data_IF_637301735027
#
_entry.id   IF_637301735027
#
_cell.length_a   1.000
_cell.length_b   1.000
_cell.length_c   1.000
_cell.angle_alpha   90.00
_cell.angle_beta   90.00
_cell.angle_gamma   90.00
#
_symmetry.space_group_name_H-M   'P 1'
#
loop_
_entity.id
_entity.type
_entity.pdbx_description
1 polymer ?
#
# COMPACT_ATOMS: atom_id res chain seq x y z
N UNK A 1 2.00 -22.65 16.03
CA UNK A 1 1.69 -21.71 14.71
C UNK A 1 0.60 -22.39 14.01
N UNK A 2 -0.73 -21.69 14.23
CA UNK A 2 -1.80 -22.72 13.57
C UNK A 2 -1.55 -22.73 11.75
N UNK A 3 -2.78 -23.68 11.29
CA UNK A 3 -2.61 -24.19 10.35
C UNK A 3 -3.27 -22.97 9.55
N UNK A 4 -4.22 -21.90 9.92
CA UNK A 4 -5.51 -21.13 9.02
C UNK A 4 -4.22 -20.08 8.75
N UNK A 5 -3.47 -19.85 9.61
CA UNK A 5 -2.20 -18.53 9.61
C UNK A 5 -1.62 -18.99 8.48
N UNK A 6 -1.09 -19.96 8.12
CA UNK A 6 -0.10 -20.39 7.49
C UNK A 6 -0.48 -20.30 5.93
N UNK A 7 -1.58 -20.89 5.81
CA UNK A 7 -2.79 -20.31 4.30
C UNK A 7 -3.32 -19.30 3.85
N UNK A 8 -3.09 -18.65 4.99
CA UNK A 8 -3.02 -17.02 4.82
C UNK A 8 -2.11 -16.21 4.60
N UNK A 9 -0.95 -16.65 4.90
CA UNK A 9 0.02 -16.54 4.54
C UNK A 9 0.94 -16.53 3.20
N UNK A 10 0.88 -17.86 2.84
CA UNK A 10 0.96 -18.75 1.43
C UNK A 10 0.14 -18.13 0.72
N UNK A 11 -1.30 -17.73 0.69
CA UNK A 11 -2.23 -16.83 -0.35
C UNK A 11 -1.73 -15.96 -0.47
N UNK A 12 -1.78 -14.58 0.47
CA UNK A 12 -0.77 -13.62 0.49
C UNK A 12 0.59 -13.69 0.01
N UNK A 13 1.65 -14.46 0.03
CA UNK A 13 2.79 -14.64 -0.66
C UNK A 13 2.59 -14.92 -2.43
N UNK A 14 1.54 -16.08 -2.51
CA UNK A 14 1.29 -16.23 -3.72
C UNK A 14 1.07 -15.05 -4.78
N UNK A 15 -0.21 -14.07 -4.12
CA UNK A 15 -0.61 -12.85 -4.60
C UNK A 15 0.15 -11.98 -4.36
N UNK A 16 1.22 -11.91 -3.59
CA UNK A 16 2.34 -10.56 -3.81
C UNK A 16 2.90 -10.50 -3.96
N UNK A 17 4.20 -11.74 -4.85
CA UNK A 17 5.30 -12.50 -5.43
C UNK A 17 6.18 -12.61 -4.22
N UNK A 18 5.97 -13.24 -3.07
CA UNK A 18 7.21 -13.14 -2.61
C UNK A 18 7.94 -14.51 -2.76
N UNK A 19 7.77 -15.21 -3.31
CA UNK A 19 8.53 -16.57 -3.88
C UNK A 19 8.75 -16.69 -5.17
N UNK A 20 8.10 -15.68 -6.02
CA UNK A 20 8.37 -16.25 -7.49
C UNK A 20 9.18 -15.08 -8.07
N UNK A 21 10.46 -15.65 -8.94
CA UNK A 21 10.91 -14.20 -9.79
C UNK A 21 10.43 -14.61 -11.03
N UNK A 22 10.43 -13.42 -11.32
CA UNK A 22 10.18 -13.47 -13.24
C UNK A 22 10.93 -13.13 -14.05
N UNK A 23 11.51 -14.24 -15.06
CA UNK A 23 12.84 -14.10 -15.48
C UNK A 23 12.51 -12.93 -17.29
N UNK A 24 11.08 -13.28 -17.40
CA UNK A 24 10.62 -12.73 -18.65
C UNK A 24 9.58 -11.27 -18.02
N UNK A 25 10.10 -10.20 -18.70
CA UNK A 25 8.83 -9.14 -18.81
C UNK A 25 7.60 -9.38 -18.93
N UNK A 26 7.48 -9.96 -19.83
CA UNK A 26 5.92 -10.73 -20.51
C UNK A 26 5.12 -11.01 -19.15
N UNK A 27 5.96 -11.86 -18.48
CA UNK A 27 5.30 -13.01 -17.51
C UNK A 27 5.19 -11.43 -16.26
N UNK A 28 6.02 -10.46 -15.91
CA UNK A 28 6.00 -9.48 -15.46
C UNK A 28 4.62 -8.38 -15.66
N UNK A 29 4.56 -7.68 -17.25
CA UNK A 29 4.19 -7.52 -17.07
C UNK A 29 2.24 -7.78 -17.36
N UNK A 30 2.37 -9.21 -17.53
CA UNK A 30 0.98 -9.90 -16.87
C UNK A 30 0.69 -10.24 -15.69
N UNK A 31 1.18 -10.18 -14.62
CA UNK A 31 1.08 -9.77 -13.37
C UNK A 31 0.56 -8.26 -12.96
N UNK A 32 1.59 -7.51 -13.39
CA UNK A 32 1.27 -5.99 -13.20
C UNK A 32 -0.15 -5.62 -13.84
N UNK A 33 -0.93 -6.04 -14.60
CA UNK A 33 -1.38 -6.36 -15.52
C UNK A 33 -3.29 -7.00 -14.34
N UNK A 34 -3.19 -7.98 -14.13
CA UNK A 34 -3.72 -8.83 -13.05
C UNK A 34 -3.99 -8.41 -12.09
N UNK A 35 -2.79 -7.23 -10.99
CA UNK A 35 -3.40 -6.79 -9.53
C UNK A 35 -4.07 -5.44 -10.24
N UNK A 36 -3.93 -5.16 -11.52
CA UNK A 36 -4.50 -3.58 -11.74
C UNK A 36 -6.01 -3.80 -12.08
N UNK A 37 -6.30 -4.73 -12.70
CA UNK A 37 -7.40 -5.24 -12.83
C UNK A 37 -8.64 -5.64 -11.72
N UNK A 38 -7.67 -6.60 -11.43
CA UNK A 38 -8.37 -6.77 -9.47
C UNK A 38 -8.26 -5.63 -8.81
N UNK A 39 -7.94 -4.94 -8.76
CA UNK A 39 -7.69 -3.40 -7.95
C UNK A 39 -9.11 -3.02 -8.26
N UNK A 40 -9.20 -2.32 -9.99
CA UNK A 40 -10.17 -2.03 -10.16
C UNK A 40 -11.61 -2.26 -9.93
N UNK A 41 -12.28 -4.14 -10.17
CA UNK A 41 -13.17 -4.67 -10.11
C UNK A 41 -13.52 -4.29 -8.48
N UNK A 42 -12.73 -4.29 -7.12
CA UNK A 42 -13.01 -4.09 -5.87
C UNK A 42 -13.11 -2.73 -5.58
N UNK A 43 -12.82 -1.60 -6.62
CA UNK A 43 -12.92 -0.50 -6.36
C UNK A 43 -14.25 -0.07 -6.53
N UNK A 44 -15.05 -0.14 -7.36
CA UNK A 44 -16.48 -0.20 -7.14
C UNK A 44 -17.50 0.33 -5.66
N UNK A 45 -16.78 -1.54 -5.47
CA UNK A 45 -17.69 -1.28 -3.87
C UNK A 45 -16.55 -1.07 -3.09
N UNK A 46 -15.75 -0.43 -2.75
CA UNK A 46 -15.13 0.59 -2.33
C UNK A 46 -15.78 2.07 -2.33
N UNK A 47 -15.94 2.59 -3.61
CA UNK A 47 -16.90 3.57 -3.92
C UNK A 47 -17.88 4.03 -2.79
N UNK A 48 -19.08 3.00 -3.29
CA UNK A 48 -20.39 2.75 -2.83
C UNK A 48 -20.32 2.58 -1.56
N UNK A 49 -19.23 2.09 -0.86
CA UNK A 49 -19.14 1.85 1.51
C UNK A 49 -18.70 3.28 1.45
N UNK A 50 -18.12 3.48 0.62
CA UNK A 50 -17.26 5.22 1.18
C UNK A 50 -18.62 6.29 1.00
N UNK A 51 -19.25 6.74 0.05
CA UNK A 51 -20.50 7.22 -0.33
C UNK A 51 -20.97 7.33 0.94
N UNK A 52 -21.85 5.70 1.17
CA UNK A 52 -22.26 5.34 2.44
C UNK A 52 -22.18 5.60 4.04
N UNK A 53 -20.76 5.85 4.05
CA UNK A 53 -20.00 6.06 5.55
C UNK A 53 -19.62 7.43 5.75
N UNK A 54 -19.41 8.28 4.57
CA UNK A 54 -18.49 9.58 4.56
C UNK A 54 -19.19 10.35 4.73
N UNK A 55 -20.52 10.49 5.23
CA UNK A 55 -21.51 11.07 5.51
C UNK A 55 -21.21 12.93 6.37
N UNK A 56 -19.63 12.92 7.28
CA UNK A 56 -19.25 13.93 7.41
C UNK A 56 -17.73 13.75 7.59
N UNK A 57 -16.69 14.68 7.83
CA UNK A 57 -15.70 14.57 7.95
C UNK A 57 -14.71 14.06 8.86
N UNK A 58 -15.29 13.65 10.42
CA UNK A 58 -15.36 13.14 10.89
C UNK A 58 -15.25 11.13 10.24
N UNK A 59 -16.52 11.19 9.59
CA UNK A 59 -16.79 10.05 9.20
C UNK A 59 -15.72 9.25 8.11
N UNK A 60 -14.89 10.05 7.29
CA UNK A 60 -13.44 10.17 6.71
C UNK A 60 -12.59 9.67 7.64
N UNK A 61 -12.04 9.86 8.77
CA UNK A 61 -10.80 9.66 9.05
C UNK A 61 -10.54 8.16 9.35
N UNK A 62 -11.72 7.44 10.40
CA UNK A 62 -11.12 5.45 10.09
C UNK A 62 -10.51 5.29 9.02
N UNK A 63 -10.99 5.85 7.50
CA UNK A 63 -10.73 4.92 6.16
C UNK A 63 -9.74 5.44 5.82
N UNK A 64 -9.35 6.99 6.36
CA UNK A 64 -8.03 7.55 5.60
C UNK A 64 -6.88 6.44 6.65
N UNK A 65 -7.17 6.89 7.85
CA UNK A 65 -6.57 6.03 9.26
C UNK A 65 -5.82 4.81 9.01
N UNK A 66 -7.00 3.88 8.29
CA UNK A 66 -6.14 2.91 7.65
C UNK A 66 -5.92 2.76 6.75
N UNK A 67 -6.25 3.88 5.64
CA UNK A 67 -5.20 3.72 4.00
C UNK A 67 -3.81 4.06 4.73
N UNK A 68 -3.40 5.01 5.39
CA UNK A 68 -2.17 5.62 5.90
C UNK A 68 -1.81 4.03 6.46
N UNK A 69 -2.17 3.50 7.63
CA UNK A 69 -1.43 2.36 8.38
C UNK A 69 -0.98 0.82 7.49
N UNK A 70 -1.81 0.94 6.37
CA UNK A 70 -1.25 -0.27 4.92
C UNK A 70 -0.09 0.53 4.48
N UNK A 71 -0.09 1.65 4.27
CA UNK A 71 0.93 1.97 3.30
C UNK A 71 2.28 2.32 4.01
N UNK A 72 2.04 2.58 5.13
CA UNK A 72 2.96 2.78 5.79
C UNK A 72 3.87 1.56 5.86
N UNK A 73 3.08 0.42 6.46
CA UNK A 73 3.99 -0.82 6.30
C UNK A 73 3.97 -1.53 5.39
N UNK A 74 3.80 -1.26 4.16
CA UNK A 74 4.26 -1.70 3.01
C UNK A 74 5.79 -0.69 2.56
N UNK A 75 5.67 0.16 3.04
CA UNK A 75 6.77 1.57 2.80
C UNK A 75 8.23 0.79 3.99
N UNK A 76 7.97 0.79 5.13
CA UNK A 76 8.99 0.26 6.00
C UNK A 76 9.39 -1.24 5.06
N UNK A 77 8.52 -2.04 4.66
CA UNK A 77 8.79 -3.47 4.08
C UNK A 77 9.70 -3.14 3.01
N UNK A 78 9.00 -1.88 1.72
CA UNK A 78 10.32 -1.36 0.65
C UNK A 78 11.50 -1.08 1.49
N UNK A 79 11.51 -0.23 2.37
CA UNK A 79 12.95 0.07 2.65
C UNK A 79 13.87 -0.98 3.41
N UNK A 80 13.13 -2.28 4.00
CA UNK A 80 14.33 -3.36 3.94
C UNK A 80 14.36 -3.83 2.86
N UNK A 81 13.51 -3.87 1.40
CA UNK A 81 13.84 -4.50 0.16
C UNK A 81 15.03 -3.60 -0.16
N UNK A 82 15.37 -2.28 0.12
CA UNK A 82 16.07 -1.56 -0.33
C UNK A 82 17.86 -1.69 0.55
N UNK A 83 17.64 -1.77 1.83
CA UNK A 83 18.38 -2.07 1.80
C UNK A 83 19.07 -3.54 2.22
N UNK A 84 18.41 -4.26 1.93
CA UNK A 84 19.12 -5.85 1.35
C UNK A 84 19.63 -5.59 -0.17
N UNK A 85 19.27 -4.60 -1.01
CA UNK A 85 19.40 -4.03 -2.45
C UNK A 85 21.28 -3.66 -2.31
N UNK A 86 21.09 -2.43 -1.46
CA UNK A 86 22.29 -1.52 -1.00
C UNK A 86 23.54 -2.39 -0.62
N UNK A 87 22.75 -3.57 0.44
CA UNK A 87 24.26 -4.58 1.35
C UNK A 87 24.87 -5.25 0.15
N UNK A 88 24.02 -5.91 -0.65
CA UNK A 88 23.82 -6.61 -1.55
C UNK A 88 24.83 -6.14 -2.78
N UNK A 89 24.99 -5.07 -3.32
CA UNK A 89 25.84 -3.74 -4.28
C UNK A 89 24.87 -4.47 -5.97
N UNK A 90 23.16 -4.59 -5.64
CA UNK A 90 22.60 -4.99 -6.46
C UNK A 90 22.76 -4.08 -7.68
N UNK A 91 22.18 -3.91 -8.83
CA UNK A 91 22.04 -3.09 -9.74
C UNK A 91 21.81 -1.96 -9.93
N UNK A 92 22.74 -0.32 -10.06
CA UNK A 92 22.59 1.13 -9.47
C UNK A 92 20.93 1.30 -9.80
N UNK A 93 20.49 1.01 -11.40
CA UNK A 93 19.18 1.60 -11.74
C UNK A 93 17.84 0.86 -10.76
N UNK A 94 18.35 -0.41 -10.23
CA UNK A 94 16.89 -1.27 -9.27
C UNK A 94 16.89 -0.10 -8.11
N UNK A 95 18.58 0.11 -7.65
CA UNK A 95 18.08 0.97 -6.07
C UNK A 95 17.63 2.20 -6.56
N UNK A 96 17.92 2.61 -7.34
CA UNK A 96 17.34 4.04 -7.78
C UNK A 96 15.71 4.33 -7.97
N UNK A 97 15.29 2.94 -8.35
CA UNK A 97 13.75 2.69 -8.41
C UNK A 97 12.97 2.50 -6.97
N UNK A 98 14.12 1.90 -6.15
CA UNK A 98 13.64 1.39 -4.96
C UNK A 98 13.49 3.13 -3.61
N UNK A 99 14.63 3.55 -4.32
CA UNK A 99 14.43 4.89 -3.60
C UNK A 99 13.71 5.89 -3.93
N UNK A 100 13.17 5.67 -4.68
CA UNK A 100 12.24 7.04 -5.55
C UNK A 100 10.80 6.27 -4.71
N UNK A 101 10.42 4.77 -5.15
CA UNK A 101 9.19 4.10 -4.63
C UNK A 101 9.18 4.20 -2.91
N UNK A 102 10.36 4.25 -2.56
CA UNK A 102 10.03 4.20 -0.76
C UNK A 102 9.88 6.00 -0.50
N UNK A 103 10.45 7.14 -1.57
CA UNK A 103 10.17 8.37 -0.94
C UNK A 103 9.21 9.05 -1.46
N UNK A 104 7.91 8.53 -2.33
CA UNK A 104 7.02 8.94 -3.05
C UNK A 104 6.23 8.33 -1.91
N UNK A 105 6.22 7.14 -1.18
CA UNK A 105 5.99 6.01 -0.24
C UNK A 105 5.56 7.04 0.94
N UNK A 106 6.70 7.22 1.27
CA UNK A 106 7.07 8.80 2.59
C UNK A 106 5.68 9.49 2.57
N UNK A 107 6.08 10.66 1.40
CA UNK A 107 5.46 11.15 1.09
C UNK A 107 3.59 11.09 1.30
N UNK A 108 3.21 10.02 0.24
CA UNK A 108 1.86 9.83 0.82
C UNK A 108 1.60 9.32 2.08
N UNK A 109 2.82 8.80 2.86
CA UNK A 109 2.00 8.58 4.31
C UNK A 109 1.87 10.06 5.03
N UNK A 110 2.72 10.91 4.59
CA UNK A 110 2.49 12.22 5.67
C UNK A 110 1.16 13.12 4.96
N UNK A 111 0.94 12.72 3.52
CA UNK A 111 0.03 13.42 2.77
C UNK A 111 -1.51 12.93 3.76
N UNK A 112 -1.42 11.12 4.05
CA UNK A 112 -2.66 10.59 4.19
C UNK A 112 -2.51 11.26 5.98
N UNK A 113 -1.54 11.70 6.81
CA UNK A 113 -1.72 12.00 8.24
C UNK A 113 -1.90 13.20 8.36
N UNK A 114 -1.74 14.51 7.05
CA UNK A 114 -2.56 15.91 7.77
C UNK A 114 -3.65 16.08 6.89
N UNK A 115 -4.25 14.99 6.20
CA UNK A 115 -5.73 14.74 5.69
C UNK A 115 -6.21 13.83 7.12
N UNK A 116 -5.57 13.56 7.89
CA UNK A 116 -6.63 13.33 9.07
C UNK A 116 -6.20 14.07 10.17
N UNK A 117 -5.29 15.15 10.23
CA UNK A 117 -5.71 16.41 11.05
C UNK A 117 -6.48 17.73 10.45
N UNK A 118 -6.54 17.56 9.27
CA UNK A 118 -7.93 18.49 8.62
C UNK A 118 -8.72 18.01 9.37
N UNK A 119 -9.49 16.94 9.28
CA UNK A 119 -10.48 16.41 9.95
C UNK A 119 -10.91 16.58 11.67
N UNK A 120 -9.70 17.03 11.99
CA UNK A 120 -9.68 17.12 13.31
C UNK A 120 -10.08 18.63 13.85
N UNK A 121 -9.16 19.17 13.09
CA UNK A 121 -9.08 20.94 13.11
C UNK A 121 -10.61 21.17 12.30
N UNK A 122 -11.17 20.67 11.42
CA UNK A 122 -13.07 20.91 11.39
C UNK A 122 -13.81 20.79 12.71
N UNK A 123 -13.19 20.07 13.89
CA UNK A 123 -14.20 19.99 15.16
C UNK A 123 -13.82 21.18 16.25
N UNK A 124 -12.62 21.65 15.77
CA UNK A 124 -11.82 22.47 16.74
C UNK A 124 -12.54 24.02 16.44
N UNK A 125 -13.14 24.06 15.61
CA UNK A 125 -13.33 25.53 14.87
C UNK A 125 -15.08 25.40 14.77
N UNK A 126 -15.56 24.39 15.10
CA UNK A 126 -17.24 23.81 14.85
C UNK A 126 -17.85 24.06 16.36
N UNK A 127 -17.27 24.65 17.11
CA UNK A 127 -18.60 24.66 18.57
C UNK A 127 -18.33 26.49 18.71
#
# INVERSE_FOLDING_TARGET
MSLARRTLMEAAAARFGWQRAYGETTAVDALLTEQTDTAYAQAADHAALATAKNDNALAVQPGVLDARGRVLADVLYLEGVLAGARNRRLAPELIARLEDAVGLGHELTVLLADTVRTTAVHTASGT
#
